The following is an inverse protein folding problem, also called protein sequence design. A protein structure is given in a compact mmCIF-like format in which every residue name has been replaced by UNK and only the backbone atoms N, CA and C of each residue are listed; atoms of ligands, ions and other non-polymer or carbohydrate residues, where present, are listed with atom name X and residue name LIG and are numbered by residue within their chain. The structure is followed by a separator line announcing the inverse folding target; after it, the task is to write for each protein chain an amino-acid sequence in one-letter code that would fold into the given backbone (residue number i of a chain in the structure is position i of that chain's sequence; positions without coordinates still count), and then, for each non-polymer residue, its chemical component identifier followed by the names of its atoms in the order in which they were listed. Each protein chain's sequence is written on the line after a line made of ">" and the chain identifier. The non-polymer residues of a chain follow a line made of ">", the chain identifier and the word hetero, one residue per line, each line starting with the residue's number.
data_IF_950674951302
#
_entry.id   IF_950674951302
#
_cell.length_a   1.000
_cell.length_b   1.000
_cell.length_c   1.000
_cell.angle_alpha   90.00
_cell.angle_beta   90.00
_cell.angle_gamma   90.00
#
_symmetry.space_group_name_H-M   'P 1'
#
loop_
_entity.id
_entity.type
_entity.pdbx_description
1 polymer ?
#
# COMPACT_ATOMS: atom_id res chain seq x y z
N UNK A 1 -33.69 66.84 -14.42
CA UNK A 1 -34.05 66.02 -13.25
C UNK A 1 -34.24 64.72 -14.35
N UNK A 2 -33.22 63.67 -14.50
CA UNK A 2 -33.66 62.58 -14.90
C UNK A 2 -33.59 61.34 -13.88
N UNK A 3 -34.57 60.62 -13.60
CA UNK A 3 -34.72 59.41 -12.71
C UNK A 3 -33.86 58.15 -13.61
N UNK A 4 -32.87 57.39 -12.66
CA UNK A 4 -32.04 56.47 -13.13
C UNK A 4 -32.51 55.28 -12.60
N UNK A 5 -33.34 54.33 -13.19
CA UNK A 5 -34.25 53.00 -12.49
C UNK A 5 -32.78 52.00 -12.61
N UNK A 6 -32.33 51.48 -11.09
CA UNK A 6 -31.57 50.25 -11.37
C UNK A 6 -32.48 49.44 -11.27
N UNK A 7 -32.03 48.43 -12.58
CA UNK A 7 -33.07 46.98 -12.47
C UNK A 7 -31.84 45.96 -12.35
N UNK A 8 -32.12 45.77 -10.66
CA UNK A 8 -31.60 44.61 -10.08
C UNK A 8 -32.05 43.67 -10.63
N UNK A 9 -30.70 42.47 -11.29
CA UNK A 9 -31.07 41.23 -11.63
C UNK A 9 -30.65 40.16 -10.77
N UNK A 10 -31.80 39.21 -10.19
CA UNK A 10 -31.92 38.66 -9.44
C UNK A 10 -30.78 36.84 -9.96
N UNK A 11 -30.00 36.79 -10.19
CA UNK A 11 -29.29 35.50 -10.36
C UNK A 11 -29.87 34.48 -9.69
N UNK A 12 -30.82 33.40 -9.67
CA UNK A 12 -31.14 32.37 -8.95
C UNK A 12 -29.78 31.34 -9.62
N UNK A 13 -28.92 31.24 -8.64
CA UNK A 13 -28.15 30.06 -8.78
C UNK A 13 -28.99 28.62 -8.19
N UNK A 14 -29.44 28.16 -9.40
CA UNK A 14 -29.96 26.51 -9.41
C UNK A 14 -29.09 25.53 -8.62
N UNK A 15 -28.73 25.25 -7.59
CA UNK A 15 -27.09 24.28 -7.18
C UNK A 15 -28.32 22.96 -7.41
N UNK A 16 -27.83 22.13 -8.70
CA UNK A 16 -27.98 20.94 -8.74
C UNK A 16 -27.45 20.04 -7.77
N UNK A 17 -28.35 19.81 -7.01
CA UNK A 17 -27.68 18.65 -6.01
C UNK A 17 -27.60 17.28 -7.23
N UNK A 18 -26.74 16.75 -7.26
CA UNK A 18 -26.20 15.46 -7.81
C UNK A 18 -26.53 14.40 -6.66
N UNK A 19 -27.59 14.16 -6.57
CA UNK A 19 -28.41 13.05 -5.94
C UNK A 19 -27.04 12.14 -6.22
N UNK A 20 -26.29 11.84 -4.76
CA UNK A 20 -25.31 10.64 -4.87
C UNK A 20 -26.51 9.22 -4.62
N UNK A 21 -25.96 8.72 -5.87
CA UNK A 21 -26.96 7.62 -5.92
C UNK A 21 -26.65 6.28 -5.06
N UNK A 22 -27.36 5.88 -3.89
CA UNK A 22 -27.36 5.37 -2.92
C UNK A 22 -26.30 3.74 -3.37
N UNK A 23 -25.42 3.04 -2.73
CA UNK A 23 -24.60 1.86 -2.61
C UNK A 23 -25.52 0.96 -2.81
N UNK A 24 -25.29 0.11 -3.67
CA UNK A 24 -26.33 -1.16 -4.28
C UNK A 24 -25.71 -2.48 -3.36
N UNK A 25 -26.41 -3.34 -3.34
CA UNK A 25 -25.45 -4.91 -2.97
C UNK A 25 -24.87 -5.44 -4.72
N UNK A 26 -25.01 -4.97 -5.72
CA UNK A 26 -24.35 -4.64 -6.62
C UNK A 26 -22.91 -4.26 -6.72
N UNK A 27 -22.98 -2.79 -6.56
CA UNK A 27 -21.96 -2.30 -6.41
C UNK A 27 -20.72 -2.70 -5.68
N UNK A 28 -21.02 -3.49 -4.14
CA UNK A 28 -20.47 -4.20 -3.69
C UNK A 28 -19.90 -5.70 -4.29
N UNK A 29 -20.79 -6.53 -5.01
CA UNK A 29 -20.33 -7.79 -5.43
C UNK A 29 -19.29 -7.64 -6.38
N UNK A 30 -19.82 -6.26 -7.72
CA UNK A 30 -18.72 -5.55 -8.64
C UNK A 30 -17.73 -5.48 -8.27
N UNK A 31 -17.40 -4.61 -6.92
CA UNK A 31 -16.18 -4.24 -6.10
C UNK A 31 -14.92 -5.70 -5.82
N UNK A 32 -15.88 -6.59 -5.46
CA UNK A 32 -14.96 -7.66 -5.27
C UNK A 32 -14.54 -8.66 -6.07
N UNK A 33 -15.29 -8.89 -7.23
CA UNK A 33 -15.34 -9.64 -8.62
C UNK A 33 -15.18 -8.94 -9.71
N UNK A 34 -14.10 -7.51 -9.81
CA UNK A 34 -14.11 -7.15 -11.34
C UNK A 34 -13.71 -8.20 -12.38
N UNK A 35 -13.35 -9.38 -12.28
CA UNK A 35 -13.29 -10.22 -13.22
C UNK A 35 -13.93 -11.10 -13.58
N UNK A 36 -15.67 -11.02 -12.80
CA UNK A 36 -16.93 -11.68 -13.62
C UNK A 36 -17.01 -12.06 -15.12
N UNK A 37 -17.07 -11.28 -15.84
CA UNK A 37 -16.63 -10.80 -17.28
C UNK A 37 -15.53 -12.13 -17.60
N UNK A 38 -14.55 -12.38 -16.75
CA UNK A 38 -13.13 -12.66 -17.58
C UNK A 38 -11.86 -11.74 -17.07
N UNK A 39 -11.22 -12.18 -17.31
CA UNK A 39 -9.82 -11.27 -17.05
C UNK A 39 -9.70 -10.05 -18.37
N UNK A 40 -8.86 -9.18 -18.07
CA UNK A 40 -8.51 -8.18 -18.92
C UNK A 40 -7.72 -8.81 -19.86
N UNK A 41 -7.74 -8.83 -21.36
CA UNK A 41 -6.85 -9.22 -22.42
C UNK A 41 -6.50 -8.01 -23.16
N UNK A 42 -5.31 -8.01 -23.69
CA UNK A 42 -4.68 -7.68 -24.90
C UNK A 42 -4.10 -8.29 -25.72
N UNK A 43 -4.26 -8.09 -27.12
CA UNK A 43 -3.35 -8.28 -27.88
C UNK A 43 -2.05 -8.60 -27.88
N UNK A 44 -1.64 -9.71 -28.05
CA UNK A 44 -0.03 -10.21 -27.83
C UNK A 44 0.30 -10.27 -26.62
N UNK A 45 -0.37 -10.42 -25.15
CA UNK A 45 -0.04 -10.34 -24.25
C UNK A 45 -0.32 -11.47 -23.79
N UNK A 46 0.27 -12.61 -23.42
CA UNK A 46 0.27 -13.84 -23.42
C UNK A 46 1.18 -14.17 -22.10
N UNK A 47 0.66 -15.26 -21.38
CA UNK A 47 1.77 -15.66 -20.28
C UNK A 47 2.65 -16.56 -20.86
N UNK A 48 3.98 -16.46 -20.24
CA UNK A 48 5.85 -16.81 -21.00
C UNK A 48 5.83 -15.34 -21.56
N UNK A 49 5.14 -14.34 -22.17
CA UNK A 49 5.63 -13.24 -22.90
C UNK A 49 7.20 -12.22 -21.73
N UNK A 50 7.67 -12.50 -22.45
CA UNK A 50 8.82 -11.04 -21.85
C UNK A 50 9.23 -10.20 -22.49
N UNK A 51 8.66 -8.85 -21.78
CA UNK A 51 9.07 -7.44 -22.61
C UNK A 51 9.92 -7.32 -22.19
N UNK A 52 10.84 -6.78 -23.28
CA UNK A 52 12.37 -6.17 -23.27
C UNK A 52 12.55 -4.54 -23.90
N UNK A 53 13.80 -4.27 -23.72
CA UNK A 53 13.80 -2.86 -24.19
C UNK A 53 13.42 -3.26 -25.90
N UNK A 54 13.54 -4.12 -26.75
CA UNK A 54 13.45 -4.15 -27.65
C UNK A 54 12.03 -4.15 -28.58
N UNK A 55 10.81 -4.61 -27.54
CA UNK A 55 9.38 -4.64 -27.74
C UNK A 55 8.61 -3.46 -27.06
N UNK A 56 9.02 -3.01 -25.89
CA UNK A 56 8.52 -2.61 -24.40
C UNK A 56 7.34 -1.50 -25.50
N UNK A 57 8.08 -0.83 -26.89
CA UNK A 57 6.96 0.17 -27.43
C UNK A 57 5.72 -0.52 -28.33
N UNK A 58 5.74 -1.68 -27.72
CA UNK A 58 4.44 -2.53 -28.70
C UNK A 58 3.30 -2.80 -26.97
N UNK A 59 3.97 -2.78 -25.82
CA UNK A 59 2.91 -2.82 -24.67
C UNK A 59 2.94 -1.78 -23.88
N UNK A 60 3.21 -0.45 -24.17
CA UNK A 60 3.62 0.39 -23.60
C UNK A 60 2.27 1.29 -22.80
N UNK A 61 0.91 0.56 -23.76
CA UNK A 61 -0.01 1.22 -23.04
C UNK A 61 -0.63 0.20 -21.72
N UNK A 62 -0.02 -0.79 -21.54
CA UNK A 62 0.13 -1.67 -19.85
C UNK A 62 0.60 -1.44 -19.09
N UNK A 63 1.78 -0.75 -18.95
CA UNK A 63 2.93 -0.37 -18.13
C UNK A 63 2.46 1.35 -17.86
N UNK A 64 3.06 1.56 -17.07
CA UNK A 64 3.56 3.01 -16.27
C UNK A 64 4.77 3.20 -16.90
N UNK A 65 4.91 4.96 -16.98
CA UNK A 65 5.96 5.56 -17.07
C UNK A 65 7.68 5.50 -16.78
N UNK A 66 7.72 4.94 -15.73
CA UNK A 66 8.68 4.41 -14.85
C UNK A 66 8.78 3.00 -15.24
N UNK A 67 8.39 2.14 -15.43
CA UNK A 67 8.31 0.78 -16.26
C UNK A 67 9.05 0.59 -17.49
N UNK A 68 8.19 1.81 -18.12
CA UNK A 68 8.64 1.75 -19.70
C UNK A 68 10.21 2.23 -19.62
N UNK A 69 10.24 3.76 -19.01
CA UNK A 69 12.01 4.13 -18.54
C UNK A 69 12.62 2.93 -18.63
N UNK A 70 12.50 2.30 -17.17
CA UNK A 70 13.35 0.70 -16.59
C UNK A 70 13.85 -0.07 -17.80
N UNK A 71 12.39 -0.72 -18.59
CA UNK A 71 12.81 -1.27 -19.59
C UNK A 71 13.75 -0.48 -21.19
N UNK A 72 13.32 0.37 -21.06
CA UNK A 72 14.26 1.00 -22.33
C UNK A 72 15.15 1.16 -22.02
N UNK A 73 15.84 1.66 -20.60
CA UNK A 73 17.17 1.72 -20.32
C UNK A 73 17.81 0.28 -19.63
N UNK A 74 16.96 -0.72 -20.13
CA UNK A 74 18.02 -2.10 -20.07
C UNK A 74 18.21 -2.70 -18.50
N UNK A 75 17.10 -1.74 -17.63
CA UNK A 75 17.40 -2.36 -16.38
C UNK A 75 16.46 -3.41 -15.81
N UNK A 76 15.88 -3.48 -16.56
CA UNK A 76 14.89 -4.81 -15.91
C UNK A 76 13.95 -5.02 -17.08
N UNK A 77 13.77 -6.34 -17.48
CA UNK A 77 13.08 -6.96 -17.98
C UNK A 77 11.53 -7.91 -17.42
N UNK A 78 10.65 -8.13 -17.70
CA UNK A 78 9.47 -8.43 -17.43
C UNK A 78 8.70 -9.49 -17.57
N UNK A 79 8.46 -10.79 -17.25
CA UNK A 79 7.83 -11.80 -17.59
C UNK A 79 6.35 -11.58 -17.40
N UNK A 80 5.36 -11.95 -18.46
CA UNK A 80 4.11 -11.89 -17.91
C UNK A 80 3.79 -13.41 -17.54
N UNK A 81 2.85 -13.47 -16.33
CA UNK A 81 2.61 -14.69 -15.83
C UNK A 81 1.02 -14.60 -16.01
N UNK A 82 0.39 -15.84 -15.86
CA UNK A 82 -1.15 -16.42 -15.61
C UNK A 82 -1.86 -15.40 -14.60
N UNK A 83 -3.37 -14.54 -15.56
CA UNK A 83 -3.92 -13.77 -14.18
C UNK A 83 -4.31 -14.84 -13.35
N UNK A 84 -5.03 -13.71 -12.39
CA UNK A 84 -5.09 -14.68 -10.59
C UNK A 84 -6.61 -14.06 -9.85
N UNK A 85 -7.18 -14.69 -9.25
CA UNK A 85 -8.38 -13.77 -8.56
C UNK A 85 -8.13 -14.02 -7.35
N UNK A 86 -7.92 -12.80 -6.47
CA UNK A 86 -7.10 -12.89 -5.03
C UNK A 86 -8.66 -12.47 -4.46
N UNK A 87 -9.23 -13.59 -4.35
CA UNK A 87 -10.88 -13.65 -3.69
C UNK A 87 -10.74 -13.00 -2.42
N UNK A 88 -11.14 -11.31 -2.06
CA UNK A 88 -11.09 -11.25 -0.90
C UNK A 88 -11.79 -12.57 0.41
N UNK A 89 -11.50 -12.08 2.02
CA UNK A 89 -12.19 -12.54 2.89
C UNK A 89 -13.32 -12.23 3.07
N UNK A 90 -14.36 -13.68 3.34
CA UNK A 90 -16.27 -13.46 3.55
C UNK A 90 -16.36 -12.02 4.37
N UNK A 91 -15.46 -12.15 5.47
CA UNK A 91 -16.03 -11.23 6.50
C UNK A 91 -15.98 -10.04 6.11
N UNK A 92 -15.19 -9.54 5.80
CA UNK A 92 -14.95 -8.26 5.24
C UNK A 92 -15.78 -7.91 3.59
N UNK A 93 -16.33 -8.62 2.92
CA UNK A 93 -17.10 -8.86 1.96
C UNK A 93 -18.71 -8.44 3.16
N UNK A 94 -19.11 -9.21 4.06
CA UNK A 94 -20.46 -9.09 4.40
C UNK A 94 -20.92 -7.74 5.01
N UNK A 95 -19.04 -6.97 5.97
CA UNK A 95 -19.11 -5.99 6.41
C UNK A 95 -18.96 -4.97 5.34
N UNK A 96 -19.00 -4.80 4.76
CA UNK A 96 -18.81 -4.19 3.20
C UNK A 96 -20.33 -3.95 2.65
N UNK A 97 -21.13 -5.10 2.55
CA UNK A 97 -22.66 -5.07 2.23
C UNK A 97 -23.73 -4.95 3.60
N UNK A 98 -23.12 -4.92 4.95
CA UNK A 98 -23.87 -4.50 6.19
C UNK A 98 -23.55 -2.94 6.56
N UNK A 99 -22.10 -2.55 5.91
CA UNK A 99 -21.87 -0.98 6.27
C UNK A 99 -21.81 0.08 5.24
N UNK A 100 -21.56 -0.02 3.92
CA UNK A 100 -20.97 0.62 2.82
C UNK A 100 -21.48 1.72 2.64
N UNK A 101 -23.41 1.71 2.74
CA UNK A 101 -24.42 2.25 2.29
C UNK A 101 -24.40 3.98 3.08
N UNK A 102 -24.15 3.36 4.31
CA UNK A 102 -24.14 4.37 5.62
C UNK A 102 -22.64 5.51 5.61
N UNK A 103 -22.00 5.22 4.51
CA UNK A 103 -20.55 5.48 4.83
C UNK A 103 -20.44 6.98 3.65
N UNK A 104 -20.18 8.00 4.13
CA UNK A 104 -19.79 9.09 3.59
C UNK A 104 -18.59 9.74 3.67
N UNK A 105 -17.84 10.55 2.65
CA UNK A 105 -17.13 11.97 2.97
C UNK A 105 -17.38 12.97 4.01
N UNK A 106 -16.50 13.08 4.68
CA UNK A 106 -17.17 14.45 5.60
C UNK A 106 -16.47 15.66 4.85
N UNK A 107 -16.93 16.90 5.66
CA UNK A 107 -16.52 18.61 5.02
C UNK A 107 -15.23 18.55 4.78
N UNK A 108 -14.34 18.17 5.43
CA UNK A 108 -12.98 18.37 5.33
C UNK A 108 -12.22 17.01 4.43
N UNK A 109 -11.17 17.48 3.91
CA UNK A 109 -10.31 16.24 3.79
C UNK A 109 -9.59 14.79 4.63
N UNK A 110 -10.02 13.76 4.56
CA UNK A 110 -9.40 12.93 5.98
C UNK A 110 -10.87 12.94 6.16
N UNK A 111 -11.99 13.58 6.45
CA UNK A 111 -13.40 12.91 7.16
C UNK A 111 -14.13 11.90 6.94
N UNK A 112 -14.12 10.90 7.49
CA UNK A 112 -15.14 9.79 7.01
C UNK A 112 -16.29 9.61 7.97
N UNK A 113 -17.36 9.35 7.42
CA UNK A 113 -18.75 9.64 8.63
C UNK A 113 -19.30 8.27 8.14
N UNK A 114 -19.92 7.73 9.20
CA UNK A 114 -20.44 6.07 9.45
C UNK A 114 -20.18 5.11 9.40
N UNK A 115 -18.41 5.11 9.02
CA UNK A 115 -17.55 4.01 8.50
C UNK A 115 -17.35 3.21 9.99
N UNK A 116 -17.76 1.71 9.49
CA UNK A 116 -17.27 0.65 10.82
C UNK A 116 -16.54 -0.12 10.64
N UNK A 117 -16.67 -0.65 9.25
CA UNK A 117 -15.94 -2.32 8.62
C UNK A 117 -15.88 -2.70 6.96
N UNK A 118 -15.19 -2.73 6.61
CA UNK A 118 -14.95 -3.64 4.90
C UNK A 118 -14.69 -2.38 4.39
N UNK A 119 -15.20 -2.56 2.56
CA UNK A 119 -14.69 -1.67 1.72
C UNK A 119 -15.95 0.00 2.15
N UNK A 120 -15.01 0.92 2.33
CA UNK A 120 -15.88 2.12 2.74
C UNK A 120 -16.62 2.66 1.61
N UNK A 121 -16.12 2.76 0.06
CA UNK A 121 -16.86 2.84 -1.19
C UNK A 121 -16.60 2.01 -2.24
N UNK A 122 -17.42 1.50 -2.27
CA UNK A 122 -17.33 -0.44 -3.28
C UNK A 122 -17.93 0.02 -5.05
N UNK A 123 -18.45 1.56 -5.00
CA UNK A 123 -19.01 1.62 -6.08
C UNK A 123 -17.95 2.01 -7.16
N UNK A 124 -18.23 1.94 -8.34
CA UNK A 124 -16.79 2.30 -9.39
C UNK A 124 -16.73 3.46 -9.20
N UNK A 125 -15.43 4.07 -9.19
CA UNK A 125 -15.11 5.45 -9.30
C UNK A 125 -15.44 6.17 -10.44
N UNK A 126 -15.38 7.33 -10.60
CA UNK A 126 -15.89 8.43 -11.67
C UNK A 126 -15.18 9.51 -11.83
N UNK A 127 -15.10 9.90 -13.08
CA UNK A 127 -13.88 10.93 -13.46
C UNK A 127 -14.77 12.09 -12.71
N UNK A 128 -16.22 12.33 -13.04
CA UNK A 128 -17.38 13.42 -12.39
C UNK A 128 -17.36 13.96 -11.00
N UNK A 129 -17.04 12.64 -9.74
CA UNK A 129 -17.08 13.27 -8.76
C UNK A 129 -15.34 13.12 -8.07
N UNK A 130 -15.23 14.60 -7.85
CA UNK A 130 -14.21 15.49 -7.40
C UNK A 130 -13.91 15.12 -6.19
N UNK A 131 -14.39 14.36 -5.52
CA UNK A 131 -13.73 13.17 -4.38
C UNK A 131 -13.39 11.91 -4.63
N UNK A 132 -13.53 11.39 -5.84
CA UNK A 132 -13.13 9.84 -6.59
C UNK A 132 -11.80 9.75 -5.70
N UNK A 133 -10.59 10.21 -6.13
CA UNK A 133 -9.10 10.19 -5.53
C UNK A 133 -9.26 9.74 -3.82
N UNK A 134 -10.09 10.55 -3.26
CA UNK A 134 -9.99 10.44 -1.50
C UNK A 134 -10.71 9.27 -1.35
N UNK A 135 -12.16 8.89 -1.72
CA UNK A 135 -12.64 7.78 -1.75
C UNK A 135 -11.52 6.57 -1.99
N UNK A 136 -11.13 6.46 -3.31
CA UNK A 136 -9.82 5.94 -3.23
C UNK A 136 -8.70 5.52 -2.48
N UNK A 137 -8.56 6.29 -1.84
CA UNK A 137 -7.31 6.64 -0.49
C UNK A 137 -8.41 6.07 0.61
N UNK A 138 -9.49 6.12 0.87
CA UNK A 138 -10.02 5.47 2.32
C UNK A 138 -9.98 4.15 1.80
N UNK A 139 -10.55 3.57 0.49
CA UNK A 139 -10.79 1.90 0.16
C UNK A 139 -9.46 1.44 0.59
N UNK A 140 -8.35 1.89 0.07
CA UNK A 140 -6.80 2.10 0.30
C UNK A 140 -6.79 1.86 1.64
N UNK A 141 -6.35 2.89 2.81
CA UNK A 141 -6.40 2.90 4.10
C UNK A 141 -7.16 1.70 4.90
N UNK A 142 -8.36 1.17 4.45
CA UNK A 142 -9.31 0.36 5.23
C UNK A 142 -9.37 -0.89 4.06
N UNK A 143 -8.01 -0.99 3.20
CA UNK A 143 -8.06 -2.50 2.78
C UNK A 143 -7.55 -3.92 4.15
N UNK A 144 -8.03 -4.73 3.36
CA UNK A 144 -8.10 -5.84 4.00
C UNK A 144 -6.45 -6.21 3.64
N UNK A 145 -5.83 -5.78 3.87
CA UNK A 145 -4.42 -5.88 3.41
C UNK A 145 -3.48 -6.64 3.93
N UNK A 146 -3.78 -6.42 5.31
CA UNK A 146 -2.86 -7.36 6.02
C UNK A 146 -3.96 -7.68 7.26
N UNK A 147 -5.18 -7.86 6.90
CA UNK A 147 -6.14 -9.13 7.46
C UNK A 147 -6.39 -7.94 9.17
N UNK A 148 -7.23 -8.99 9.90
CA UNK A 148 -6.88 -8.40 11.36
C UNK A 148 -5.89 -8.03 11.99
N UNK A 149 -4.49 -8.89 11.52
CA UNK A 149 -3.52 -8.25 11.61
C UNK A 149 -2.23 -9.67 11.23
N UNK A 150 -1.29 -9.30 11.27
CA UNK A 150 -0.37 -10.07 10.63
C UNK A 150 1.03 -9.64 11.48
N UNK A 151 1.97 -10.70 10.72
CA UNK A 151 3.66 -10.43 10.92
C UNK A 151 3.91 -10.91 9.69
N UNK A 152 5.38 -10.02 9.60
CA UNK A 152 6.42 -10.16 9.07
C UNK A 152 7.76 -10.68 9.26
N UNK A 153 7.53 -11.97 9.86
CA UNK A 153 8.87 -12.94 10.59
C UNK A 153 9.34 -14.02 9.84
N UNK A 154 10.36 -14.23 9.48
CA UNK A 154 11.41 -12.44 9.75
C UNK A 154 11.06 -11.86 8.03
N UNK A 155 12.01 -10.79 8.59
CA UNK A 155 11.81 -9.34 7.07
C UNK A 155 13.12 -9.31 6.84
N UNK A 156 13.17 -9.53 5.21
CA UNK A 156 15.06 -9.29 5.29
C UNK A 156 15.22 -7.78 4.40
N UNK A 157 15.70 -6.79 4.76
CA UNK A 157 15.84 -5.86 3.66
C UNK A 157 17.85 -5.81 3.47
N UNK A 158 17.67 -5.26 2.05
CA UNK A 158 19.18 -4.89 1.18
C UNK A 158 19.33 -3.88 0.82
N UNK A 159 20.09 -2.99 1.09
CA UNK A 159 20.64 -1.58 0.60
C UNK A 159 22.03 -1.87 -0.41
N UNK A 160 21.35 -1.48 -1.65
CA UNK A 160 22.17 -1.68 -2.67
C UNK A 160 22.41 -0.60 -3.35
N UNK A 161 23.94 -0.54 -4.09
CA UNK A 161 24.29 0.64 -4.94
C UNK A 161 23.69 0.08 -6.24
N UNK A 162 22.81 0.67 -7.22
CA UNK A 162 21.92 -0.16 -8.50
C UNK A 162 23.16 0.04 -9.90
N UNK A 163 24.24 0.87 -9.72
CA UNK A 163 25.38 0.84 -10.33
C UNK A 163 26.33 -0.38 -10.21
N UNK A 164 26.54 -0.96 -9.32
CA UNK A 164 27.47 -2.14 -8.70
C UNK A 164 26.89 -3.08 -8.68
N UNK A 165 25.81 -3.15 -8.30
CA UNK A 165 25.19 -4.40 -7.34
C UNK A 165 25.77 -4.82 -6.08
N UNK A 166 26.46 -3.87 -5.94
CA UNK A 166 27.17 -4.18 -4.13
C UNK A 166 25.81 -3.63 -2.86
N UNK A 167 26.26 -5.36 -1.95
CA UNK A 167 25.52 -4.71 -0.90
C UNK A 167 25.87 -4.13 0.05
N UNK A 168 25.35 -3.00 0.22
CA UNK A 168 25.65 -1.80 1.40
C UNK A 168 25.75 -1.89 2.96
N UNK A 169 24.52 -2.94 3.31
CA UNK A 169 23.87 -3.23 4.33
C UNK A 169 22.85 -4.17 3.90
N UNK A 170 22.40 -5.17 5.69
CA UNK A 170 21.59 -5.98 5.60
C UNK A 170 20.89 -5.67 6.58
N UNK A 171 19.60 -5.30 6.72
CA UNK A 171 18.52 -5.41 8.07
C UNK A 171 17.97 -6.73 8.07
N UNK A 172 17.75 -7.41 9.64
CA UNK A 172 16.67 -8.45 9.96
C UNK A 172 16.23 -7.90 10.71
N UNK A 173 14.39 -7.90 10.30
CA UNK A 173 13.71 -7.50 11.68
C UNK A 173 12.35 -8.19 11.63
N UNK A 174 11.02 -8.08 12.75
CA UNK A 174 10.48 -8.54 12.64
C UNK A 174 9.34 -7.39 12.66
N UNK A 175 8.16 -7.35 11.64
CA UNK A 175 7.54 -6.31 11.84
C UNK A 175 5.85 -6.72 12.20
N UNK A 176 5.00 -6.23 12.64
CA UNK A 176 4.10 -6.08 13.16
C UNK A 176 2.77 -5.99 12.66
N UNK A 177 1.79 -6.35 12.44
CA UNK A 177 0.43 -5.20 12.22
C UNK A 177 -0.88 -5.54 12.93
N UNK A 178 -1.65 -4.75 13.55
CA UNK A 178 -2.62 -5.10 14.06
C UNK A 178 -3.90 -4.23 14.09
N UNK A 179 -4.87 -4.37 13.47
CA UNK A 179 -6.33 -3.17 13.96
C UNK A 179 -7.06 -3.37 14.89
N UNK A 180 -7.04 -2.10 15.76
CA UNK A 180 -7.75 -1.95 16.72
C UNK A 180 -9.27 -2.09 16.72
N UNK A 181 -9.78 -1.50 15.51
CA UNK A 181 -10.95 -0.62 15.38
C UNK A 181 -11.03 -1.50 13.76
N UNK A 182 -12.42 -1.71 13.12
CA UNK A 182 -12.71 -1.77 11.42
C UNK A 182 -12.37 -3.62 11.11
N UNK A 183 -12.21 -3.86 12.61
CA UNK A 183 -12.12 -5.53 12.32
C UNK A 183 -13.31 -6.72 11.91
N UNK A 184 -13.13 -7.23 11.24
CA UNK A 184 -14.08 -8.36 10.55
C UNK A 184 -14.48 -9.53 10.84
N UNK A 185 -12.89 -10.32 10.65
CA UNK A 185 -12.87 -11.90 10.83
C UNK A 185 -12.41 -12.29 12.38
N UNK A 186 -11.73 -11.68 12.90
CA UNK A 186 -11.51 -11.92 14.58
C UNK A 186 -12.12 -11.55 15.85
N UNK A 187 -12.51 -11.91 16.70
CA UNK A 187 -13.14 -11.12 17.95
C UNK A 187 -11.57 -10.56 18.79
N UNK A 188 -12.00 -9.76 19.49
CA UNK A 188 -13.31 -8.80 19.51
C UNK A 188 -13.60 -7.90 18.09
N UNK A 189 -14.47 -7.84 17.92
CA UNK A 189 -15.39 -7.36 16.25
C UNK A 189 -16.18 -5.94 17.19
N UNK A 190 -16.25 -5.04 16.38
CA UNK A 190 -15.64 -4.62 15.22
C UNK A 190 -14.27 -3.81 15.69
N UNK A 191 -13.96 -4.03 17.19
CA UNK A 191 -13.21 -3.06 17.52
C UNK A 191 -12.76 -3.84 19.07
N UNK A 192 -11.37 -3.70 19.54
CA UNK A 192 -10.87 -4.37 20.41
C UNK A 192 -11.18 -3.17 21.60
N UNK A 193 -11.49 -4.35 22.77
CA UNK A 193 -11.87 -3.62 23.97
C UNK A 193 -11.19 -3.68 25.17
N UNK A 194 -10.62 -2.85 26.14
CA UNK A 194 -10.91 -1.27 25.87
C UNK A 194 -10.25 -1.08 24.77
N UNK A 195 -10.59 0.60 24.10
CA UNK A 195 -9.70 1.05 23.23
C UNK A 195 -10.03 2.62 23.28
N UNK A 196 -9.18 2.82 24.72
CA UNK A 196 -9.86 4.35 25.15
C UNK A 196 -8.91 5.50 24.29
N UNK A 197 -7.56 5.14 23.61
CA UNK A 197 -7.04 5.96 22.79
C UNK A 197 -7.66 6.07 21.37
N UNK A 198 -9.14 5.34 21.00
CA UNK A 198 -9.39 5.08 19.64
C UNK A 198 -8.23 4.84 18.38
N UNK A 199 -7.84 4.16 18.59
CA UNK A 199 -7.04 3.47 17.90
C UNK A 199 -7.10 2.82 16.61
N UNK A 200 -7.18 2.93 15.57
CA UNK A 200 -7.86 2.29 14.33
C UNK A 200 -6.51 0.94 14.07
N UNK A 201 -5.16 1.37 13.77
CA UNK A 201 -4.33 0.00 13.63
C UNK A 201 -3.04 1.07 14.38
N UNK A 202 -1.96 -0.29 15.03
CA UNK A 202 -0.86 0.11 14.97
C UNK A 202 0.07 -1.15 14.36
N UNK A 203 1.63 -0.35 14.30
CA UNK A 203 2.76 -1.28 13.99
C UNK A 203 3.64 -1.48 14.59
N UNK A 204 4.30 -2.33 14.77
CA UNK A 204 5.49 -2.27 15.57
C UNK A 204 6.45 -3.41 15.11
N UNK A 205 7.83 -2.54 15.32
CA UNK A 205 8.98 -3.75 14.37
C UNK A 205 9.96 -3.69 15.30
N UNK A 206 10.67 -4.68 15.74
CA UNK A 206 11.96 -4.55 15.88
C UNK A 206 13.07 -5.66 15.24
N UNK A 207 14.49 -4.40 15.05
CA UNK A 207 15.43 -5.06 14.37
C UNK A 207 16.19 -6.11 15.48
N UNK A 208 16.34 -7.25 14.43
CA UNK A 208 17.36 -8.43 14.69
C UNK A 208 18.69 -8.27 14.87
N UNK A 209 19.26 -7.85 13.33
CA UNK A 209 20.24 -7.57 13.00
C UNK A 209 20.59 -6.42 11.92
N UNK A 210 21.95 -5.62 11.59
CA UNK A 210 22.80 -5.94 12.28
C UNK A 210 23.07 -6.01 13.93
N UNK A 211 24.45 -5.73 14.37
CA UNK A 211 24.92 -5.84 16.11
C UNK A 211 24.68 -4.31 16.57
N UNK A 212 24.95 -3.53 15.70
CA UNK A 212 25.17 -2.50 15.76
C UNK A 212 23.76 -1.63 16.16
N UNK A 213 22.95 -1.87 15.38
CA UNK A 213 21.51 -1.04 15.53
C UNK A 213 20.66 -2.07 16.46
N UNK A 214 21.14 -3.28 16.50
CA UNK A 214 19.83 -4.39 17.31
C UNK A 214 19.01 -4.03 18.58
N UNK A 215 17.91 -4.70 18.69
CA UNK A 215 17.16 -4.16 19.73
C UNK A 215 16.84 -2.74 19.07
N UNK A 216 16.77 -2.30 18.28
CA UNK A 216 16.18 -0.72 17.70
C UNK A 216 14.78 -1.42 17.43
N UNK A 217 13.81 -0.39 18.00
CA UNK A 217 12.42 -0.49 17.86
C UNK A 217 11.63 0.20 17.39
N UNK A 218 10.86 0.03 16.42
CA UNK A 218 9.68 1.40 16.11
C UNK A 218 8.32 1.38 16.42
N UNK A 219 7.41 1.73 17.43
CA UNK A 219 6.38 1.79 17.26
C UNK A 219 5.43 2.95 16.99
N UNK A 220 4.55 2.63 15.82
CA UNK A 220 3.24 3.02 15.22
C UNK A 220 1.49 3.59 15.72
N UNK A 221 1.51 4.45 16.07
CA UNK A 221 -0.12 4.08 16.39
C UNK A 221 -1.48 4.77 15.70
N UNK A 222 -1.78 4.43 14.68
CA UNK A 222 -2.61 5.47 14.05
C UNK A 222 -4.35 5.49 14.57
N UNK A 223 -4.62 6.84 14.69
CA UNK A 223 -5.91 7.24 15.30
C UNK A 223 -7.13 6.53 14.04
N UNK A 224 -8.10 6.63 14.72
CA UNK A 224 -9.43 6.19 13.93
C UNK A 224 -9.81 7.84 13.03
N UNK A 225 -9.46 8.70 14.11
CA UNK A 225 -9.72 9.89 13.70
C UNK A 225 -8.30 10.45 12.68
N UNK A 226 -8.49 10.65 11.12
CA UNK A 226 -7.34 11.03 10.30
C UNK A 226 -6.98 12.37 10.46
N UNK A 227 -7.39 13.23 10.91
CA UNK A 227 -7.34 14.67 11.45
C UNK A 227 -6.10 14.50 12.67
N UNK A 228 -6.14 13.73 13.26
CA UNK A 228 -5.29 13.50 14.58
C UNK A 228 -3.83 12.81 14.03
N UNK A 229 -2.55 13.32 13.98
CA UNK A 229 -1.26 12.86 13.53
C UNK A 229 -1.27 11.49 14.47
N UNK A 230 -0.31 11.00 14.02
CA UNK A 230 -0.39 9.33 14.42
C UNK A 230 0.80 9.43 15.42
N UNK A 231 1.23 8.67 16.33
CA UNK A 231 1.93 8.17 17.62
C UNK A 231 2.68 7.85 16.88
N UNK A 232 4.42 7.65 17.01
CA UNK A 232 5.23 7.26 16.88
C UNK A 232 6.39 7.17 17.91
N UNK A 233 7.29 6.00 18.23
CA UNK A 233 8.47 6.12 19.44
C UNK A 233 9.36 5.24 18.37
N UNK A 234 10.37 5.73 18.93
CA UNK A 234 11.49 5.09 18.52
C UNK A 234 12.29 4.63 19.95
N UNK A 235 12.69 3.23 20.27
CA UNK A 235 13.93 2.66 20.94
C UNK A 235 14.71 2.45 20.46
N UNK A 236 15.85 3.15 20.60
CA UNK A 236 17.27 2.24 20.20
C UNK A 236 17.76 1.86 21.81
N UNK A 237 18.55 0.83 21.13
CA UNK A 237 19.02 -0.34 21.85
C UNK A 237 20.26 0.13 22.56
N UNK A 238 21.08 1.19 21.63
CA UNK A 238 22.12 1.49 22.32
C UNK A 238 22.19 2.73 23.39
N UNK A 239 21.04 3.39 22.64
CA UNK A 239 20.71 4.10 24.33
C UNK A 239 19.62 3.47 25.57
N UNK A 240 18.98 2.80 25.16
CA UNK A 240 18.67 2.22 25.98
C UNK A 240 17.18 3.08 26.75
N UNK A 241 16.86 4.31 25.21
CA UNK A 241 16.01 4.95 25.58
C UNK A 241 14.70 4.71 24.37
N UNK A 242 12.95 4.85 25.19
CA UNK A 242 12.31 5.12 24.03
C UNK A 242 12.20 6.86 24.07
N UNK A 243 12.11 7.06 22.32
CA UNK A 243 12.13 8.60 21.98
C UNK A 243 10.89 8.74 21.47
N UNK A 244 10.09 9.57 21.71
CA UNK A 244 8.68 9.89 20.39
C UNK A 244 8.98 10.74 19.46
N UNK A 245 9.17 10.26 18.25
CA UNK A 245 8.98 10.92 17.22
C UNK A 245 8.83 12.15 17.03
N UNK A 246 8.97 13.22 16.45
CA UNK A 246 8.68 14.48 15.67
C UNK A 246 7.38 13.81 14.55
N UNK A 247 6.25 14.50 14.40
CA UNK A 247 5.61 14.28 13.54
C UNK A 247 5.84 14.54 11.66
N UNK A 248 7.04 15.54 11.92
CA UNK A 248 7.70 15.71 10.62
C UNK A 248 8.61 14.83 10.38
N UNK A 249 8.79 13.62 11.25
CA UNK A 249 10.12 12.51 10.67
C UNK A 249 9.81 11.52 9.84
N UNK A 250 8.26 11.84 9.13
CA UNK A 250 7.59 10.63 8.82
C UNK A 250 8.32 10.54 7.20
N UNK A 251 8.81 11.33 6.79
CA UNK A 251 9.69 12.34 5.42
C UNK A 251 11.01 11.59 5.54
N UNK A 252 11.36 11.37 6.96
CA UNK A 252 12.83 11.45 6.99
C UNK A 252 13.24 9.83 6.22
N UNK A 253 14.38 9.18 5.77
CA UNK A 253 14.96 8.21 5.23
C UNK A 253 14.37 6.84 6.63
N UNK A 254 13.95 6.24 6.71
CA UNK A 254 13.94 5.00 7.25
C UNK A 254 14.84 4.55 7.61
N UNK A 255 16.02 4.36 8.99
CA UNK A 255 17.23 3.83 9.11
C UNK A 255 18.07 3.45 8.08
N UNK A 256 18.30 4.70 7.24
CA UNK A 256 19.73 5.06 6.07
C UNK A 256 18.55 4.86 4.66
N UNK A 257 17.96 3.95 4.50
CA UNK A 257 17.22 3.27 3.56
C UNK A 257 16.44 4.25 2.53
N UNK A 258 16.18 3.87 1.04
CA UNK A 258 15.55 4.97 0.15
C UNK A 258 13.93 5.16 0.61
N UNK A 259 13.38 4.52 1.38
CA UNK A 259 12.18 4.53 1.80
C UNK A 259 11.56 5.51 3.27
N UNK A 260 10.73 6.67 2.96
CA UNK A 260 10.61 7.07 4.16
C UNK A 260 9.53 6.34 4.86
N UNK A 261 8.77 6.24 6.20
CA UNK A 261 8.04 5.73 6.80
C UNK A 261 6.58 5.86 6.05
N UNK A 262 6.39 7.08 5.43
CA UNK A 262 5.45 7.29 4.79
C UNK A 262 4.98 6.12 3.25
N UNK A 263 6.36 5.68 2.95
CA UNK A 263 6.30 5.17 1.24
C UNK A 263 6.05 3.52 2.24
N UNK A 264 5.90 3.14 3.52
CA UNK A 264 5.42 1.49 4.06
C UNK A 264 4.29 0.87 2.99
N UNK A 265 4.02 0.18 2.25
CA UNK A 265 2.81 -0.49 1.36
C UNK A 265 2.72 0.43 0.56
N UNK A 266 3.29 0.95 0.21
CA UNK A 266 2.83 2.05 -1.27
C UNK A 266 3.26 3.88 -0.86
N UNK A 267 2.17 3.82 0.35
CA UNK A 267 1.85 4.67 0.91
C UNK A 267 1.23 4.45 2.47
N UNK A 268 2.10 5.01 3.33
CA UNK A 268 1.81 4.97 5.40
C UNK A 268 1.02 6.29 5.88
N UNK A 269 0.94 7.11 4.69
CA UNK A 269 0.82 8.70 5.30
C UNK A 269 -0.75 8.66 6.14
N UNK A 270 -1.21 9.83 6.61
CA UNK A 270 -2.64 10.13 6.78
C UNK A 270 -3.26 10.29 5.36
N UNK A 271 -4.80 10.35 5.13
CA UNK A 271 -5.42 10.32 4.13
C UNK A 271 -5.73 11.90 3.93
N UNK A 272 -5.48 13.08 5.14
CA UNK A 272 -5.72 14.41 5.35
C UNK A 272 -4.04 15.11 5.18
N UNK A 273 -3.05 14.08 4.99
CA UNK A 273 -2.20 14.81 4.45
C UNK A 273 -1.38 15.61 2.76
N UNK A 274 -2.64 14.29 2.01
CA UNK A 274 -2.42 14.52 0.40
C UNK A 274 -3.66 15.06 0.20
N UNK A 275 -3.42 15.66 -1.06
CA UNK A 275 -4.88 15.73 -1.79
C UNK A 275 -4.96 14.86 -3.11
N UNK A 276 -5.80 13.84 -3.22
CA UNK A 276 -5.93 12.97 -3.81
C UNK A 276 -6.69 13.10 -4.87
N UNK A 277 -6.48 12.89 -6.48
CA UNK A 277 -6.91 12.89 -7.81
C UNK A 277 -7.14 11.69 -8.88
N UNK A 278 -8.29 11.06 -8.59
CA UNK A 278 -9.01 9.50 -9.52
C UNK A 278 -8.04 10.30 -10.99
N UNK A 279 -7.34 9.40 -11.70
CA UNK A 279 -6.76 9.92 -12.68
C UNK A 279 -7.42 8.58 -13.96
N UNK A 280 -8.44 8.03 -13.89
CA UNK A 280 -8.90 7.08 -14.54
C UNK A 280 -8.91 5.18 -14.38
N UNK A 281 -9.80 4.59 -14.99
CA UNK A 281 -9.40 3.45 -15.07
C UNK A 281 -8.37 2.74 -16.02
N UNK A 282 -7.62 1.73 -15.93
CA UNK A 282 -7.01 1.38 -16.66
C UNK A 282 -6.32 -0.09 -17.19
N UNK A 283 -6.14 -1.10 -17.66
CA UNK A 283 -5.46 -2.41 -18.03
C UNK A 283 -4.11 -2.34 -17.47
N UNK A 284 -4.04 -3.15 -17.01
CA UNK A 284 -1.94 -2.64 -16.69
C UNK A 284 -1.31 -4.03 -16.19
N UNK A 285 -0.44 -4.21 -16.36
CA UNK A 285 0.44 -5.39 -15.90
C UNK A 285 0.93 -5.02 -14.10
N UNK A 286 0.80 -5.55 -13.77
CA UNK A 286 0.85 -5.53 -11.78
C UNK A 286 1.66 -7.08 -11.49
N UNK A 287 2.95 -6.84 -10.70
CA UNK A 287 3.55 -7.95 -9.80
C UNK A 287 2.46 -8.94 -8.92
N UNK A 288 1.55 -9.66 -9.32
CA UNK A 288 0.37 -10.06 -8.80
C UNK A 288 0.89 -11.57 -9.03
N UNK A 289 0.75 -12.40 -8.43
CA UNK A 289 1.04 -13.69 -9.16
C UNK A 289 1.16 -14.84 -7.58
N UNK A 290 1.11 -16.48 -8.76
CA UNK A 290 1.31 -17.67 -7.55
C UNK A 290 3.06 -17.62 -7.25
N UNK A 291 3.26 -17.77 -6.03
CA UNK A 291 4.73 -17.75 -5.11
C UNK A 291 5.10 -18.81 -5.62
N UNK A 292 4.15 -20.05 -5.92
CA UNK A 292 4.66 -21.66 -6.06
C UNK A 292 5.61 -21.71 -7.98
N UNK A 293 5.25 -20.53 -8.78
CA UNK A 293 5.63 -20.46 -9.87
C UNK A 293 7.14 -19.59 -10.00
N UNK A 294 7.39 -18.99 -9.14
CA UNK A 294 8.68 -17.98 -9.01
C UNK A 294 9.70 -17.98 -9.06
N UNK A 295 10.46 -17.77 -8.94
CA UNK A 295 12.04 -18.36 -8.71
C UNK A 295 12.25 -17.61 -7.16
N UNK A 296 12.78 -18.68 -6.61
CA UNK A 296 13.03 -18.35 -5.33
C UNK A 296 14.36 -18.80 -4.46
N UNK A 297 14.74 -18.57 -3.35
CA UNK A 297 16.18 -18.94 -2.87
C UNK A 297 15.69 -19.16 -1.25
N UNK A 298 16.87 -19.87 -1.14
CA UNK A 298 16.85 -20.51 0.30
C UNK A 298 18.25 -19.68 0.57
N UNK A 299 18.32 -18.86 0.33
CA UNK A 299 19.63 -18.18 0.96
C UNK A 299 19.99 -18.01 2.41
N UNK A 300 18.56 -17.80 2.93
CA UNK A 300 18.63 -17.42 4.48
C UNK A 300 18.63 -18.67 5.42
N UNK A 301 18.30 -19.94 4.77
CA UNK A 301 18.38 -21.29 5.18
C UNK A 301 17.49 -21.52 6.61
N UNK A 302 16.10 -20.87 6.13
CA UNK A 302 14.90 -20.37 7.50
C UNK A 302 14.79 -22.32 7.87
N UNK A 303 14.56 -22.47 9.14
CA UNK A 303 14.52 -23.74 9.92
C UNK A 303 13.02 -24.61 9.36
N UNK A 304 12.08 -23.75 8.85
CA UNK A 304 11.09 -24.34 8.28
C UNK A 304 11.47 -24.64 6.88
N UNK A 305 11.98 -24.16 6.49
CA UNK A 305 12.66 -24.61 4.90
C UNK A 305 11.77 -23.07 3.69
N UNK A 306 11.40 -22.09 4.80
CA UNK A 306 10.61 -21.36 3.95
C UNK A 306 11.78 -20.42 2.91
N UNK A 307 11.40 -20.48 1.88
CA UNK A 307 12.12 -19.49 0.46
C UNK A 307 11.72 -18.36 0.26
N UNK A 308 12.40 -17.34 -0.44
CA UNK A 308 12.24 -16.02 -0.37
C UNK A 308 11.99 -15.93 -2.35
N UNK A 309 11.56 -14.51 -2.55
CA UNK A 309 11.67 -14.15 -3.93
C UNK A 309 12.93 -13.87 -3.77
N UNK A 310 13.43 -13.99 -5.70
CA UNK A 310 14.82 -13.48 -5.57
C UNK A 310 14.79 -12.18 -6.36
N UNK A 311 15.40 -11.84 -6.66
CA UNK A 311 16.02 -10.33 -7.55
C UNK A 311 16.22 -10.52 -8.77
N UNK A 312 16.59 -9.24 -9.60
CA UNK A 312 17.38 -9.20 -10.82
C UNK A 312 17.51 -7.88 -11.41
N UNK A 313 17.71 -7.44 -12.49
CA UNK A 313 17.46 -6.35 -13.28
C UNK A 313 19.22 -5.30 -12.87
N UNK A 314 18.97 -4.34 -13.01
CA UNK A 314 19.99 -3.16 -12.64
C UNK A 314 20.32 -3.69 -11.17
N UNK A 315 21.45 -3.38 -10.60
CA UNK A 315 21.86 -3.68 -9.41
C UNK A 315 21.61 -4.65 -7.84
N UNK A 316 20.15 -5.63 -9.22
CA UNK A 316 19.75 -6.68 -8.39
C UNK A 316 18.12 -6.13 -7.15
N UNK A 317 17.98 -5.02 -7.85
CA UNK A 317 16.60 -3.68 -7.50
C UNK A 317 15.68 -4.38 -7.45
N UNK A 318 15.04 -5.17 -8.89
CA UNK A 318 13.94 -5.46 -9.26
C UNK A 318 13.49 -6.59 -8.76
N UNK A 319 12.43 -7.15 -7.81
CA UNK A 319 11.73 -8.30 -7.38
C UNK A 319 11.75 -9.44 -8.97
N UNK A 320 11.85 -10.46 -8.62
CA UNK A 320 12.41 -11.73 -10.06
C UNK A 320 11.01 -12.29 -9.77
N UNK A 321 10.34 -11.81 -10.36
CA UNK A 321 8.19 -11.98 -10.27
C UNK A 321 7.59 -12.43 -11.43
N UNK A 322 6.52 -12.75 -12.03
CA UNK A 322 5.93 -12.37 -13.11
C UNK A 322 4.86 -11.14 -12.85
N UNK A 323 4.44 -10.71 -13.44
CA UNK A 323 3.33 -9.56 -13.50
C UNK A 323 1.77 -10.18 -15.02
N UNK A 324 1.05 -9.86 -13.91
CA UNK A 324 -0.50 -10.57 -14.79
C UNK A 324 -1.30 -8.99 -15.41
N UNK A 325 -1.95 -9.52 -16.17
CA UNK A 325 -2.89 -8.25 -16.63
C UNK A 325 -4.06 -7.76 -15.23
N UNK A 326 -4.32 -6.66 -14.61
CA UNK A 326 -5.07 -6.49 -14.11
C UNK A 326 -5.76 -5.02 -14.41
N UNK A 327 -7.17 -5.12 -13.78
CA UNK A 327 -7.85 -3.20 -13.79
C UNK A 327 -7.49 -2.74 -12.65
N UNK A 328 -7.13 -1.55 -13.04
CA UNK A 328 -6.34 -0.71 -12.21
C UNK A 328 -7.04 0.92 -12.20
N UNK A 329 -7.08 1.39 -11.03
CA UNK A 329 -7.07 2.63 -10.85
C UNK A 329 -6.21 3.28 -10.61
N UNK A 330 -5.74 3.90 -11.37
CA UNK A 330 -4.86 5.37 -11.32
C UNK A 330 -5.28 6.50 -10.40
N UNK A 331 -4.72 6.85 -9.54
CA UNK A 331 -4.62 7.36 -8.04
C UNK A 331 -3.41 8.20 -8.68
N UNK A 332 -3.42 9.75 -8.47
CA UNK A 332 -2.74 10.80 -7.91
C UNK A 332 -2.61 11.41 -6.52
N UNK A 333 -1.33 11.30 -5.94
CA UNK A 333 -1.69 12.67 -5.01
C UNK A 333 -0.41 13.11 -4.68
N UNK A 334 -0.84 14.40 -4.11
CA UNK A 334 -0.02 15.41 -4.11
C UNK A 334 -0.04 16.51 -2.95
N UNK A 335 0.85 16.06 -1.94
CA UNK A 335 1.53 17.21 -0.12
C UNK A 335 0.49 18.43 -0.01
N UNK A 336 -0.16 18.28 1.13
CA UNK A 336 -0.96 19.58 1.57
C UNK A 336 0.25 20.39 1.76
N UNK A 337 1.14 20.23 2.41
CA UNK A 337 1.81 20.60 3.26
C UNK A 337 3.15 21.03 2.02
N UNK A 338 3.23 22.37 1.55
CA UNK A 338 4.10 22.86 0.26
C UNK A 338 5.46 22.85 0.58
N UNK A 339 5.67 22.08 2.03
CA UNK A 339 7.07 21.87 2.34
C UNK A 339 7.84 20.24 2.03
N UNK A 340 6.66 19.36 2.15
CA UNK A 340 7.22 18.21 1.71
C UNK A 340 8.08 17.79 0.51
N UNK A 341 9.55 16.79 0.81
CA UNK A 341 9.98 16.93 -0.31
C UNK A 341 9.80 16.09 -1.41
N UNK A 342 8.18 15.17 -1.37
CA UNK A 342 7.72 14.65 -2.41
C UNK A 342 7.07 15.62 -3.53
N UNK A 343 7.01 16.19 -4.36
CA UNK A 343 6.04 16.86 -5.25
C UNK A 343 5.08 16.07 -5.75
N UNK A 344 4.95 14.99 -6.08
CA UNK A 344 3.58 13.88 -5.88
C UNK A 344 3.91 12.56 -6.34
N UNK A 345 3.02 11.30 -6.45
CA UNK A 345 2.77 10.19 -6.48
C UNK A 345 1.70 9.76 -7.34
N UNK A 346 2.13 8.86 -8.02
CA UNK A 346 1.34 8.61 -9.23
C UNK A 346 1.20 6.74 -8.57
N UNK A 347 -0.32 6.37 -8.04
CA UNK A 347 -0.52 4.96 -7.52
C UNK A 347 -0.67 4.54 -8.58
N UNK A 348 -0.54 2.72 -8.69
CA UNK A 348 -1.35 2.19 -9.42
C UNK A 348 -2.30 1.04 -8.82
N UNK A 349 -3.03 1.34 -8.44
CA UNK A 349 -3.94 0.28 -7.07
C UNK A 349 -4.76 -0.47 -8.30
N UNK A 350 -4.57 -2.12 -7.70
CA UNK A 350 -5.34 -2.92 -8.02
C UNK A 350 -6.68 -3.00 -7.87
N UNK A 351 -7.75 -2.87 -8.71
CA UNK A 351 -9.26 -2.69 -8.47
C UNK A 351 -9.70 -3.67 -7.66
N UNK A 352 -9.83 -4.92 -7.89
CA UNK A 352 -9.87 -5.99 -6.38
C UNK A 352 -9.23 -6.09 -5.55
N UNK A 353 -8.19 -5.91 -5.33
CA UNK A 353 -7.32 -5.82 -3.29
C UNK A 353 -7.58 -4.13 -3.01
N UNK A 354 -7.18 -3.51 -4.08
CA UNK A 354 -6.96 -1.87 -3.60
C UNK A 354 -5.49 -1.92 -2.89
N UNK A 355 -5.21 -2.68 -3.03
CA UNK A 355 -3.57 -2.65 -3.12
C UNK A 355 -2.48 -1.55 -3.67
N UNK A 356 -1.56 -1.15 -3.36
CA UNK A 356 -0.47 -0.75 -4.37
C UNK A 356 0.78 -1.04 -4.60
N UNK A 357 0.84 -2.42 -5.78
CA UNK A 357 1.63 -2.82 -6.27
C UNK A 357 2.50 -2.05 -6.46
N UNK A 358 2.64 -1.10 -7.23
CA UNK A 358 3.10 -0.30 -8.19
C UNK A 358 2.64 1.53 -7.80
N UNK A 359 4.08 2.19 -7.50
CA UNK A 359 3.78 3.71 -7.05
C UNK A 359 5.04 4.36 -7.62
N UNK A 360 4.92 5.11 -8.35
CA UNK A 360 6.22 6.13 -9.20
C UNK A 360 6.17 7.78 -7.96
N UNK A 361 6.88 8.23 -7.72
CA UNK A 361 7.27 9.35 -7.31
C UNK A 361 8.04 10.24 -7.72
N UNK A 362 7.81 11.61 -7.83
CA UNK A 362 8.29 12.84 -8.25
C UNK A 362 8.56 13.65 -7.31
N UNK A 363 9.80 14.41 -7.49
CA UNK A 363 10.22 15.00 -6.60
C UNK A 363 9.25 16.96 -7.08
N UNK A 364 9.53 17.71 -6.60
CA UNK A 364 9.17 19.18 -6.52
C UNK A 364 9.36 19.86 -7.45
N UNK A 365 10.17 19.19 -8.52
CA UNK A 365 10.79 19.70 -9.90
C UNK A 365 9.94 19.00 -10.85
N UNK A 366 9.10 17.92 -10.59
CA UNK A 366 8.35 17.10 -11.16
C UNK A 366 9.18 16.22 -12.54
N UNK A 367 10.74 15.92 -11.38
CA UNK A 367 11.33 14.82 -12.05
C UNK A 367 11.16 13.52 -11.17
N UNK A 368 11.03 12.30 -12.35
CA UNK A 368 11.24 11.37 -11.60
C UNK A 368 12.46 10.54 -10.38
N UNK A 369 12.01 10.48 -9.23
CA UNK A 369 12.98 10.38 -8.48
C UNK A 369 12.73 8.83 -7.55
N UNK A 370 11.49 8.21 -7.62
CA UNK A 370 11.54 6.63 -6.55
C UNK A 370 10.64 5.82 -7.35
N UNK A 371 10.86 4.81 -7.52
CA UNK A 371 10.04 3.78 -8.47
C UNK A 371 9.83 2.74 -7.12
N UNK A 372 8.33 2.57 -6.50
CA UNK A 372 8.30 1.94 -5.79
C UNK A 372 7.57 0.25 -6.28
N UNK A 373 7.84 -0.57 -6.34
CA UNK A 373 7.21 -1.92 -6.70
C UNK A 373 7.10 -3.15 -5.71
N UNK A 374 5.98 -3.79 -5.23
CA UNK A 374 5.75 -4.80 -4.34
C UNK A 374 5.00 -6.19 -5.01
N UNK A 375 5.70 -6.99 -5.28
CA UNK A 375 5.13 -8.21 -5.57
C UNK A 375 4.55 -8.74 -4.74
N UNK A 376 3.02 -9.26 -5.23
CA UNK A 376 2.18 -9.72 -4.31
C UNK A 376 1.24 -11.12 -4.92
N UNK A 377 1.89 -12.04 -3.52
CA UNK A 377 1.84 -13.14 -3.62
C UNK A 377 0.11 -13.51 -3.34
N UNK A 378 -0.80 -14.78 -4.47
CA UNK A 378 -1.57 -15.68 -3.71
C UNK A 378 -1.82 -16.36 -2.63
N UNK A 379 -2.40 -15.95 -1.48
CA UNK A 379 -2.40 -16.28 -0.14
C UNK A 379 -2.19 -17.95 -0.26
N UNK A 380 -3.07 -18.93 -1.18
CA UNK A 380 -3.28 -20.40 -1.27
C UNK A 380 -2.10 -20.76 -1.76
N UNK A 381 -1.10 -20.14 -2.13
CA UNK A 381 0.42 -20.58 -2.48
C UNK A 381 1.72 -19.66 -2.20
N UNK A 382 1.12 -19.26 -1.03
CA UNK A 382 2.17 -18.36 0.12
C UNK A 382 2.94 -19.68 1.51
N UNK A 383 2.42 -19.17 2.36
CA UNK A 383 2.39 -20.40 3.78
C UNK A 383 1.49 -21.18 3.52
N UNK A 384 0.76 -22.06 4.40
CA UNK A 384 -0.41 -22.88 4.54
C UNK A 384 -1.12 -22.43 5.45
N UNK A 385 -0.52 -21.33 6.49
CA UNK A 385 -1.58 -20.39 7.32
C UNK A 385 -2.08 -19.44 6.37
N UNK A 386 -1.38 -19.10 5.30
CA UNK A 386 -2.23 -18.00 4.87
C UNK A 386 -3.52 -18.17 4.07
N UNK A 387 -3.25 -19.42 3.88
CA UNK A 387 -4.13 -20.25 2.77
C UNK A 387 -5.95 -19.91 3.19
N UNK A 388 -6.94 -19.14 2.26
CA UNK A 388 -8.40 -19.15 2.74
C UNK A 388 -8.24 -18.06 3.15
N UNK A 389 -7.24 -16.73 3.23
CA UNK A 389 -6.96 -15.65 4.47
C UNK A 389 -7.80 -14.07 3.90
N UNK A 390 -7.83 -14.50 2.09
CA UNK A 390 -8.38 -13.82 1.56
C UNK A 390 -7.80 -12.34 1.55
N UNK A 391 -6.19 -12.40 1.89
CA UNK A 391 -5.02 -11.15 1.94
C UNK A 391 -4.24 -11.50 0.62
N UNK A 392 -4.31 -10.40 -0.37
CA UNK A 392 -2.90 -10.76 -1.13
C UNK A 392 -1.62 -10.16 -0.40
N UNK A 393 -0.53 -11.66 -0.28
CA UNK A 393 0.50 -11.18 0.68
C UNK A 393 1.79 -10.53 -0.40
N UNK A 394 2.07 -9.59 0.78
CA UNK A 394 3.61 -8.92 0.06
C UNK A 394 4.75 -10.00 0.31
N UNK A 395 5.25 -9.98 -0.73
CA UNK A 395 6.31 -11.14 -0.65
C UNK A 395 7.80 -10.82 -1.16
N UNK A 396 7.62 -9.52 -1.71
CA UNK A 396 9.23 -8.75 -2.26
C UNK A 396 8.74 -7.29 -2.60
N UNK A 397 9.41 -6.58 -1.89
CA UNK A 397 9.68 -5.31 -2.55
C UNK A 397 11.14 -5.11 -3.41
N UNK A 398 11.04 -3.45 -3.87
CA UNK A 398 11.90 -2.75 -4.84
C UNK A 398 11.43 -1.61 -4.55
N UNK A 399 12.26 -0.50 -3.71
CA UNK A 399 12.43 0.62 -3.38
C UNK A 399 14.15 1.16 -4.38
N UNK A 400 13.14 1.94 -5.49
CA UNK A 400 14.91 2.57 -6.34
C UNK A 400 14.26 3.84 -6.12
N UNK A 401 15.39 4.61 -5.74
CA UNK A 401 16.21 6.02 -5.92
C UNK A 401 16.70 6.48 -7.21
N UNK A 402 15.97 6.53 -7.95
CA UNK A 402 16.75 6.63 -9.59
C UNK A 402 17.78 8.00 -9.86
N UNK A 403 17.64 8.89 -9.07
CA UNK A 403 18.46 9.52 -8.81
C UNK A 403 19.50 9.80 -7.97
N UNK A 404 20.00 8.76 -6.95
CA UNK A 404 20.73 8.65 -6.40
C UNK A 404 21.80 7.34 -6.76
N UNK A 405 20.78 6.25 -7.78
CA UNK A 405 21.48 5.08 -7.82
C UNK A 405 21.29 3.96 -6.82
N UNK A 406 20.62 4.25 -5.95
CA UNK A 406 20.35 3.38 -4.59
C UNK A 406 19.30 2.90 -4.80
N UNK A 407 18.91 1.50 -3.98
CA UNK A 407 17.92 0.82 -3.98
C UNK A 407 17.80 0.23 -2.52
N UNK A 408 16.91 0.07 -2.10
CA UNK A 408 16.28 -0.97 -1.22
C UNK A 408 15.35 -2.39 -1.19
N UNK A 409 15.80 -3.13 -1.43
CA UNK A 409 14.90 -4.21 -1.42
C UNK A 409 14.91 -4.85 -0.48
N UNK A 410 13.60 -5.69 -0.38
CA UNK A 410 12.44 -6.20 1.00
C UNK A 410 12.26 -7.24 0.53
N UNK A 411 12.56 -8.30 1.36
CA UNK A 411 12.17 -10.24 1.04
C UNK A 411 11.09 -10.45 2.60
N UNK A 412 10.18 -10.66 2.38
CA UNK A 412 9.15 -10.66 3.26
C UNK A 412 8.60 -12.50 3.95
N UNK A 413 8.80 -12.62 5.05
CA UNK A 413 7.70 -14.08 5.04
C UNK A 413 6.62 -13.60 5.81
N UNK A 414 5.60 -13.33 5.27
CA UNK A 414 4.28 -12.20 5.28
C UNK A 414 3.13 -13.84 6.18
N UNK A 415 2.96 -13.70 7.32
CA UNK A 415 2.14 -14.21 8.40
C UNK A 415 0.64 -13.98 8.73
N UNK A 416 -0.21 -14.09 7.92
CA UNK A 416 -1.85 -13.83 8.51
C UNK A 416 -2.36 -14.51 9.31
N UNK A 417 -1.98 -13.67 10.53
CA UNK A 417 -3.00 -14.57 11.70
C UNK A 417 -2.23 -13.35 13.13
N UNK A 418 -3.93 -13.05 13.32
CA UNK A 418 -3.86 -12.12 14.50
C UNK A 418 -3.81 -12.76 15.67
N UNK A 419 -3.87 -14.05 16.21
CA UNK A 419 -3.88 -15.09 16.91
C UNK A 419 -2.24 -15.03 17.36
N UNK A 420 -1.11 -14.97 16.45
CA UNK A 420 -0.10 -14.55 16.88
C UNK A 420 0.45 -12.97 17.33
N UNK A 421 -0.72 -12.25 17.51
CA UNK A 421 0.25 -10.92 17.89
C UNK A 421 -0.61 -10.96 18.67
N UNK A 422 0.12 -10.22 20.00
CA UNK A 422 -0.45 -10.24 21.33
C UNK A 422 -0.27 -8.14 21.34
N UNK A 423 -1.20 -7.80 22.11
CA UNK A 423 -2.27 -6.43 22.17
C UNK A 423 -0.89 -5.89 22.95
N UNK A 424 -0.25 -6.26 24.09
CA UNK A 424 0.63 -5.78 24.83
C UNK A 424 2.22 -5.06 24.13
N UNK A 425 2.39 -6.02 22.93
CA UNK A 425 3.48 -5.49 21.92
C UNK A 425 3.51 -4.05 21.21
N UNK A 426 1.75 -3.91 20.85
CA UNK A 426 1.54 -2.25 20.83
C UNK A 426 1.76 -0.98 21.85
N UNK A 427 2.87 -0.97 23.25
CA UNK A 427 2.60 -0.15 23.69
C UNK A 427 4.12 -0.06 24.25
N UNK A 428 4.80 1.27 24.65
CA UNK A 428 5.73 2.42 24.90
C UNK A 428 6.33 1.14 26.29
N UNK A 429 5.34 0.31 27.42
CA UNK A 429 5.88 -0.29 28.02
C UNK A 429 6.65 -1.66 27.66
N UNK A 430 5.71 -1.70 26.61
CA UNK A 430 6.40 -3.31 26.10
C UNK A 430 8.07 -3.30 25.23
N UNK A 431 7.84 -1.54 24.04
CA UNK A 431 9.24 -1.61 23.82
C UNK A 431 10.20 -1.97 25.02
N UNK A 432 9.99 -0.51 26.63
CA UNK A 432 10.98 -0.83 27.21
C UNK A 432 11.79 -2.20 28.14
N UNK A 433 10.54 -3.00 27.77
CA UNK A 433 10.79 -4.41 28.79
C UNK A 433 11.58 -5.24 27.73
N UNK A 434 10.83 -5.18 26.34
CA UNK A 434 11.54 -6.10 25.75
C UNK A 434 13.60 -5.52 24.79
N UNK A 435 13.66 -4.23 25.27
CA UNK A 435 14.88 -3.72 25.15
C UNK A 435 15.76 -3.86 26.06
N UNK A 436 15.57 -4.42 27.01
CA UNK A 436 16.40 -4.94 28.20
C UNK A 436 17.03 -5.82 28.41
#
# INVERSE_FOLDING_TARGET
>A
MKKITKNLFAATLISVAASALAVTDVDVDNSFKPYTAGFPTVEGITAGLVITKDNVDQYASVLDDGMIKHIKDGWVEITVGEPMDFVLNQGYIDATKAGAKNVKLGAELGEIEGYVAGRAFPEEPSLDDPRAGEKMAWNFQYGYNWGDGAAISPFYWAYKNMNTGKVERNIKFNFYFLNFAHRVNHDPKPEVQPNPSKLFRAIYLNVEEPFDIKNTQLLIQRSQNDLKRDNAWLYLGFQRRVRRLATGQVTDSFLGSDLMIEDFEGYNGRISDMNWTYKGTKTMLLPMYDSSKQNRTSEYNESDGYTYSTYHGKGGCFPNVTYSLRKVYVVESDPVDPNHPIGKRVHFMDAQTFTLPRTVTYDRQDKYWKSWMIGQAHPDSHLPINKGSGVSIDDAFGMMDVQSMHCTTGQFKGIIDPDLIKLKQFSVQYMRSFGK
#
